data_IF_350106414847
#
_entry.id   IF_350106414847
#
_cell.length_a   1.000
_cell.length_b   1.000
_cell.length_c   1.000
_cell.angle_alpha   90.00
_cell.angle_beta   90.00
_cell.angle_gamma   90.00
#
_symmetry.space_group_name_H-M   'P 1'
#
loop_
_entity.id
_entity.type
_entity.pdbx_description
1 polymer ?
#
# COMPACT_ATOMS: atom_id res chain seq x y z
N UNK A 1 -3.98 -47.83 10.68
CA UNK A 1 -3.77 -46.50 11.04
C UNK A 1 -3.39 -45.49 10.16
N UNK A 2 -4.60 -45.07 9.17
CA UNK A 2 -4.39 -45.21 7.70
C UNK A 2 -5.26 -43.67 7.75
N UNK A 3 -6.66 -43.69 8.50
CA UNK A 3 -7.19 -42.31 8.53
C UNK A 3 -6.84 -41.59 8.92
N UNK A 4 -5.90 -41.29 10.07
CA UNK A 4 -5.66 -39.89 10.35
C UNK A 4 -4.70 -38.68 9.69
N UNK A 5 -3.89 -40.11 8.48
CA UNK A 5 -2.85 -39.65 7.82
C UNK A 5 -3.74 -38.71 6.53
N UNK A 6 -5.08 -39.50 6.07
CA UNK A 6 -5.99 -38.77 5.03
C UNK A 6 -6.18 -37.68 5.35
N UNK A 7 -7.45 -37.81 6.17
CA UNK A 7 -7.66 -36.44 7.08
C UNK A 7 -6.94 -35.77 7.39
N UNK A 8 -6.01 -35.31 7.95
CA UNK A 8 -4.47 -34.11 7.92
C UNK A 8 -4.76 -33.65 6.50
N UNK A 9 -4.42 -34.60 5.62
CA UNK A 9 -4.13 -33.98 4.74
C UNK A 9 -5.67 -33.53 3.84
N UNK A 10 -6.08 -33.85 3.79
CA UNK A 10 -8.03 -33.43 3.39
C UNK A 10 -7.84 -32.14 3.81
N UNK A 11 -7.88 -31.88 5.38
CA UNK A 11 -7.60 -30.61 6.27
C UNK A 11 -7.07 -29.51 5.59
N UNK A 12 -5.37 -30.19 5.43
CA UNK A 12 -4.56 -28.77 4.58
C UNK A 12 -5.19 -28.88 3.11
N UNK A 13 -5.48 -29.41 2.62
CA UNK A 13 -5.97 -29.42 1.10
C UNK A 13 -7.15 -28.08 1.48
N UNK A 14 -8.42 -28.33 2.19
CA UNK A 14 -9.01 -27.74 2.05
C UNK A 14 -8.92 -26.21 3.28
N UNK A 15 -7.84 -26.06 3.72
CA UNK A 15 -7.21 -24.84 4.49
C UNK A 15 -6.68 -23.90 3.06
N UNK A 16 -5.65 -24.95 2.67
CA UNK A 16 -5.09 -24.20 1.51
C UNK A 16 -6.39 -23.88 -0.03
N UNK A 17 -7.19 -24.25 -0.13
CA UNK A 17 -8.37 -23.69 -0.79
C UNK A 17 -8.76 -22.62 -0.70
N UNK A 18 -8.94 -22.77 1.08
CA UNK A 18 -9.83 -21.12 1.81
C UNK A 18 -9.37 -20.12 1.35
N UNK A 19 -7.82 -20.42 1.86
CA UNK A 19 -7.09 -19.38 1.80
C UNK A 19 -6.69 -19.00 0.33
N UNK A 20 -6.84 -19.79 -0.10
CA UNK A 20 -6.25 -19.11 -1.96
C UNK A 20 -7.79 -18.27 -2.38
N UNK A 21 -8.75 -18.74 -2.11
CA UNK A 21 -10.50 -18.36 -2.59
C UNK A 21 -10.55 -17.10 -1.34
N UNK A 22 -10.46 -16.73 -0.34
CA UNK A 22 -9.92 -15.51 0.66
C UNK A 22 -9.04 -14.73 -0.05
N UNK A 23 -7.96 -15.14 -0.35
CA UNK A 23 -7.00 -13.97 -1.14
C UNK A 23 -7.74 -13.52 -2.80
N UNK A 24 -7.84 -14.28 -3.67
CA UNK A 24 -8.65 -13.99 -4.60
C UNK A 24 -10.18 -13.30 -4.58
N UNK A 25 -10.71 -13.46 -2.96
CA UNK A 25 -11.78 -12.36 -3.07
C UNK A 25 -11.25 -11.15 -2.47
N UNK A 26 -10.49 -10.89 -1.94
CA UNK A 26 -10.02 -10.08 -1.23
C UNK A 26 -9.15 -9.22 -2.51
N UNK A 27 -8.44 -9.50 -3.09
CA UNK A 27 -7.76 -8.91 -4.28
C UNK A 27 -9.21 -8.44 -5.32
N UNK A 28 -10.01 -8.98 -5.69
CA UNK A 28 -10.88 -8.97 -6.41
C UNK A 28 -11.73 -7.33 -5.99
N UNK A 29 -12.13 -7.59 -4.73
CA UNK A 29 -12.73 -6.29 -3.70
C UNK A 29 -12.09 -5.31 -3.82
N UNK A 30 -10.84 -5.46 -3.40
CA UNK A 30 -9.41 -3.95 -3.66
C UNK A 30 -9.83 -3.59 -5.09
N UNK A 31 -9.70 -3.94 -6.33
CA UNK A 31 -9.46 -3.67 -7.12
C UNK A 31 -11.18 -3.29 -7.70
N UNK A 32 -11.83 -3.41 -7.42
CA UNK A 32 -13.36 -2.54 -7.92
C UNK A 32 -13.19 -1.17 -6.26
N UNK A 33 -12.54 -1.09 -5.35
CA UNK A 33 -12.59 -0.31 -4.74
C UNK A 33 -11.61 0.69 -4.67
N UNK A 34 -10.53 0.44 -5.66
CA UNK A 34 -9.24 1.27 -5.33
C UNK A 34 -9.29 2.13 -6.74
N UNK A 35 -8.40 3.16 -6.61
CA UNK A 35 -8.36 4.13 -7.92
C UNK A 35 -7.05 3.37 -8.17
N UNK A 36 -6.96 3.05 -9.72
CA UNK A 36 -5.28 2.75 -10.18
C UNK A 36 -4.96 4.48 -10.64
N UNK A 37 -3.30 4.62 -10.26
CA UNK A 37 -2.42 5.75 -10.27
C UNK A 37 -1.69 4.77 -11.59
N UNK A 38 -1.92 5.52 -13.05
CA UNK A 38 -1.26 5.36 -14.12
C UNK A 38 0.26 5.66 -13.71
N UNK A 39 0.94 4.71 -14.91
CA UNK A 39 2.67 5.13 -14.90
C UNK A 39 2.34 5.04 -15.59
N UNK A 40 3.15 6.87 -16.15
CA UNK A 40 3.20 7.47 -17.38
C UNK A 40 4.63 8.05 -17.15
N UNK A 41 5.12 8.50 -18.39
CA UNK A 41 6.54 8.78 -18.85
C UNK A 41 7.21 10.10 -17.83
N UNK A 42 5.94 10.81 -17.27
CA UNK A 42 6.27 12.08 -16.11
C UNK A 42 6.68 11.32 -15.03
N UNK A 43 6.11 10.39 -14.63
CA UNK A 43 5.87 9.53 -13.01
C UNK A 43 7.53 8.87 -13.40
N UNK A 44 7.89 8.19 -14.61
CA UNK A 44 9.12 7.48 -14.69
C UNK A 44 10.04 8.24 -14.92
N UNK A 45 9.86 9.62 -15.09
CA UNK A 45 11.30 10.89 -15.43
C UNK A 45 10.96 11.42 -13.87
N UNK A 46 10.05 11.69 -12.77
CA UNK A 46 10.04 11.89 -11.59
C UNK A 46 11.06 10.45 -10.59
N UNK A 47 10.41 9.58 -11.12
CA UNK A 47 11.25 8.33 -10.10
C UNK A 47 12.82 8.63 -10.23
N UNK A 48 13.41 8.96 -11.60
CA UNK A 48 14.67 9.19 -12.05
C UNK A 48 14.95 10.11 -10.98
N UNK A 49 14.81 10.97 -10.66
CA UNK A 49 15.14 12.29 -10.08
C UNK A 49 15.43 11.93 -8.63
N UNK A 50 13.99 11.26 -8.03
CA UNK A 50 13.98 10.47 -6.68
C UNK A 50 15.19 9.69 -6.23
N UNK A 51 15.22 8.58 -7.35
CA UNK A 51 16.12 7.61 -7.11
C UNK A 51 17.56 8.07 -6.99
N UNK A 52 18.17 9.21 -7.47
CA UNK A 52 19.30 9.88 -7.93
C UNK A 52 19.27 10.96 -5.98
N UNK A 53 18.20 11.49 -5.97
CA UNK A 53 18.60 12.09 -4.80
C UNK A 53 18.46 11.48 -3.17
N UNK A 54 17.37 10.15 -3.29
CA UNK A 54 16.93 9.75 -2.10
C UNK A 54 17.85 8.50 -1.61
N UNK A 55 18.46 7.50 -2.93
CA UNK A 55 19.66 6.49 -2.97
C UNK A 55 18.80 5.46 -2.76
N UNK A 56 17.25 5.42 -3.04
CA UNK A 56 15.93 4.58 -3.53
C UNK A 56 15.91 3.23 -4.32
N UNK A 57 15.43 2.25 -4.10
CA UNK A 57 15.53 1.40 -4.92
C UNK A 57 14.56 1.96 -6.02
N UNK A 58 14.97 1.35 -7.42
CA UNK A 58 14.31 1.83 -8.60
C UNK A 58 12.72 1.57 -8.33
N UNK A 59 12.35 0.67 -8.24
CA UNK A 59 10.78 0.50 -7.77
C UNK A 59 10.06 1.26 -6.83
N UNK A 60 11.13 1.54 -5.62
CA UNK A 60 10.03 2.40 -4.75
C UNK A 60 10.34 4.07 -4.68
N UNK A 61 11.25 4.08 -5.78
CA UNK A 61 11.17 5.37 -6.44
C UNK A 61 10.38 5.57 -7.40
N UNK A 62 9.66 4.82 -8.46
CA UNK A 62 8.38 4.74 -9.13
C UNK A 62 7.34 5.06 -8.05
N UNK A 63 7.32 4.09 -7.22
CA UNK A 63 5.89 3.83 -6.13
C UNK A 63 5.92 5.31 -5.63
N UNK A 64 6.77 6.48 -5.13
CA UNK A 64 7.01 7.02 -4.04
C UNK A 64 6.59 8.35 -5.61
N UNK A 65 7.18 8.11 -7.05
CA UNK A 65 7.20 9.17 -7.57
C UNK A 65 5.15 9.13 -8.27
N UNK A 66 4.66 8.00 -8.16
CA UNK A 66 2.84 7.49 -8.82
C UNK A 66 2.53 8.76 -7.65
N UNK A 67 2.82 8.39 -5.75
CA UNK A 67 2.32 9.15 -5.10
C UNK A 67 2.23 10.51 -5.40
N UNK A 68 3.17 11.13 -5.34
CA UNK A 68 3.88 12.26 -5.41
C UNK A 68 3.06 13.14 -6.41
N UNK A 69 3.11 12.64 -7.60
CA UNK A 69 2.31 13.29 -9.12
C UNK A 69 0.88 12.96 -8.55
N UNK A 70 0.35 11.81 -8.33
CA UNK A 70 -1.43 11.82 -7.64
C UNK A 70 -1.72 13.02 -7.02
N UNK A 71 -0.95 13.08 -6.08
CA UNK A 71 -1.21 14.02 -4.87
C UNK A 71 -1.26 15.15 -5.67
N UNK A 72 -0.55 15.94 -6.02
CA UNK A 72 0.04 17.28 -7.20
C UNK A 72 -1.04 17.63 -7.50
N UNK A 73 -1.92 16.74 -8.21
CA UNK A 73 -2.98 16.19 -9.29
C UNK A 73 -4.52 16.39 -8.85
N UNK A 74 -4.57 15.72 -7.55
CA UNK A 74 -5.75 15.80 -7.07
C UNK A 74 -6.14 16.24 -6.01
N UNK A 75 -5.05 17.34 -5.16
CA UNK A 75 -5.24 17.65 -3.71
C UNK A 75 -5.61 17.27 -3.01
N UNK A 76 -5.70 15.87 -2.58
CA UNK A 76 -6.60 15.36 -1.36
C UNK A 76 -6.84 16.70 -0.22
N UNK A 77 -8.26 16.41 0.42
CA UNK A 77 -8.01 17.47 1.65
C UNK A 77 -7.12 16.59 3.21
N UNK A 78 -7.30 15.22 2.31
CA UNK A 78 -6.75 14.40 3.52
C UNK A 78 -6.47 12.99 3.25
N UNK A 79 -4.93 12.55 2.88
CA UNK A 79 -4.51 11.15 2.88
C UNK A 79 -3.42 10.74 3.29
N UNK A 80 -3.17 9.61 3.78
CA UNK A 80 -2.26 8.40 4.59
C UNK A 80 -1.33 7.66 3.18
N UNK A 81 -0.31 7.47 3.12
CA UNK A 81 0.40 6.49 2.73
C UNK A 81 1.44 5.53 3.36
N UNK A 82 0.11 4.25 3.24
CA UNK A 82 1.04 2.86 3.96
C UNK A 82 1.87 2.01 3.19
N UNK A 83 3.11 1.79 4.08
CA UNK A 83 3.92 0.93 3.73
C UNK A 83 5.02 0.53 4.39
N UNK A 84 5.20 -1.27 4.67
CA UNK A 84 6.17 -1.89 5.49
C UNK A 84 7.59 -1.42 5.45
N UNK A 85 7.65 -0.87 4.52
CA UNK A 85 9.37 -0.65 4.28
C UNK A 85 10.01 0.80 4.90
N UNK A 86 9.71 0.80 6.22
CA UNK A 86 10.04 2.11 6.88
C UNK A 86 11.67 2.59 7.17
N UNK A 87 12.38 1.51 6.18
CA UNK A 87 13.51 1.54 6.29
C UNK A 87 14.11 2.74 5.25
N UNK A 88 13.29 2.57 4.13
CA UNK A 88 13.07 3.50 3.05
C UNK A 88 12.16 4.95 2.76
N UNK A 89 10.85 4.29 3.45
CA UNK A 89 9.94 5.55 3.55
C UNK A 89 9.72 6.04 4.65
N UNK A 90 10.74 5.65 5.77
CA UNK A 90 10.23 6.09 6.95
C UNK A 90 11.34 7.29 7.16
N UNK A 91 12.23 7.89 6.65
CA UNK A 91 12.96 8.69 6.67
C UNK A 91 12.39 9.96 6.58
N UNK A 92 13.14 11.40 7.15
CA UNK A 92 12.93 12.41 7.54
C UNK A 92 12.77 13.71 5.85
N UNK A 93 13.26 13.12 5.18
CA UNK A 93 13.05 13.70 3.41
C UNK A 93 11.86 13.53 2.88
N UNK A 94 11.58 11.73 3.33
CA UNK A 94 10.35 11.17 2.57
C UNK A 94 8.96 12.07 3.39
N UNK A 95 8.54 11.64 4.81
CA UNK A 95 7.82 12.48 5.54
C UNK A 95 7.91 13.74 5.24
N UNK A 96 8.63 14.73 5.14
CA UNK A 96 8.66 16.45 5.29
C UNK A 96 7.96 16.50 3.38
N UNK A 97 8.34 15.31 2.36
CA UNK A 97 7.64 15.55 0.77
C UNK A 97 6.43 15.20 1.24
N UNK A 98 6.15 14.18 1.64
CA UNK A 98 4.28 13.65 2.04
C UNK A 98 3.59 15.08 3.17
N UNK A 99 3.94 15.20 3.95
CA UNK A 99 3.27 16.37 4.88
C UNK A 99 3.42 17.49 3.97
N UNK A 100 3.86 17.87 2.94
CA UNK A 100 3.90 19.32 2.07
C UNK A 100 2.08 19.17 1.00
N UNK A 101 1.95 17.64 0.72
CA UNK A 101 0.58 17.15 0.55
C UNK A 101 -0.46 16.79 1.36
N UNK A 102 -0.06 17.14 2.66
CA UNK A 102 -1.09 16.68 3.80
C UNK A 102 -1.68 15.16 3.81
N UNK A 103 -0.50 14.66 3.26
CA UNK A 103 -0.54 12.75 3.22
C UNK A 103 0.58 12.55 4.66
N UNK A 104 -0.36 11.66 5.15
CA UNK A 104 0.85 10.67 6.51
C UNK A 104 1.40 9.57 6.40
N UNK A 105 2.71 9.36 6.76
CA UNK A 105 3.08 8.44 6.44
C UNK A 105 2.80 7.05 7.53
N UNK A 106 2.42 5.85 7.16
CA UNK A 106 2.29 5.00 8.47
C UNK A 106 3.36 3.29 8.10
N UNK A 107 4.29 3.15 8.86
CA UNK A 107 4.91 1.87 8.98
C UNK A 107 3.98 0.79 9.17
N UNK A 108 3.04 0.92 9.62
CA UNK A 108 1.98 -0.48 9.99
C UNK A 108 0.61 -0.06 9.97
N UNK A 109 -0.32 -1.40 9.57
CA UNK A 109 -1.49 -1.55 9.04
C UNK A 109 -2.64 -1.53 10.05
N UNK A 110 -2.63 -1.20 11.68
CA UNK A 110 -2.76 -1.07 12.58
C UNK A 110 -3.14 0.24 12.78
N UNK A 111 -2.14 0.77 12.80
CA UNK A 111 -2.00 2.65 12.91
C UNK A 111 -2.43 3.02 11.78
N UNK A 112 -2.63 2.74 10.48
CA UNK A 112 -3.11 3.43 9.45
C UNK A 112 -4.60 3.25 9.16
N UNK A 113 -4.94 2.02 9.88
CA UNK A 113 -6.61 1.89 10.17
C UNK A 113 -7.25 2.05 11.05
N UNK A 114 -6.54 2.40 12.46
CA UNK A 114 -7.11 3.48 13.30
C UNK A 114 -7.26 4.49 12.72
N UNK A 115 -6.26 5.19 11.96
CA UNK A 115 -6.48 6.48 11.69
C UNK A 115 -7.64 6.96 10.95
N UNK A 116 -7.80 5.88 9.65
CA UNK A 116 -8.82 5.77 8.65
C UNK A 116 -10.59 6.24 9.53
N UNK A 117 -10.11 5.05 10.32
CA UNK A 117 -11.51 4.39 11.50
C UNK A 117 -12.14 6.07 12.18
N UNK A 118 -11.17 6.89 12.35
CA UNK A 118 -11.42 7.92 13.13
C UNK A 118 -11.51 9.09 12.54
N UNK A 119 -11.16 9.09 11.12
CA UNK A 119 -11.82 10.11 10.30
C UNK A 119 -13.14 10.01 9.48
N UNK A 120 -13.25 8.86 9.07
CA UNK A 120 -14.78 8.16 9.05
C UNK A 120 -15.87 8.79 10.03
N UNK A 121 -15.16 8.18 10.95
CA UNK A 121 -16.86 8.47 12.60
C UNK A 121 -17.01 10.13 13.16
N UNK A 122 -15.98 11.12 11.90
CA UNK A 122 -15.95 12.36 11.85
C UNK A 122 -16.87 12.96 10.71
N UNK A 123 -17.20 11.96 9.88
CA UNK A 123 -17.83 12.61 8.20
C UNK A 123 -19.09 12.29 8.94
N UNK A 124 -19.68 11.24 9.74
CA UNK A 124 -21.03 11.03 10.05
C UNK A 124 -21.55 12.00 11.07
#
# INVERSE_FOLDING_TARGET
MTGTFSDLLALLKASAKRERAGLQRTTAAMLEAAEFIPLGSDVLRQAAGIQAAVAMSAQDSIVLASIVSHLAATKPAESCFLNRNTKDFGGPNIQVMLDQFGCKFFGRFDHALRYIESRLRQVE
#
